data_IF_174646674902
#
_entry.id   IF_174646674902
#
_cell.length_a   1.000
_cell.length_b   1.000
_cell.length_c   1.000
_cell.angle_alpha   90.00
_cell.angle_beta   90.00
_cell.angle_gamma   90.00
#
_symmetry.space_group_name_H-M   'P 1'
#
loop_
_entity.id
_entity.type
_entity.pdbx_description
1 polymer ?
#
# COMPACT_ATOMS: atom_id res chain seq x y z
N UNK A 1 17.14 7.11 -18.15
CA UNK A 1 15.46 5.55 -18.57
C UNK A 1 16.59 4.68 -18.60
N UNK A 2 16.22 3.43 -17.93
CA UNK A 2 16.60 1.85 -18.11
C UNK A 2 14.87 1.66 -18.34
N UNK A 3 15.19 0.78 -19.81
CA UNK A 3 13.87 0.22 -20.09
C UNK A 3 14.62 -1.12 -19.55
N UNK A 4 13.64 -1.71 -18.64
CA UNK A 4 13.76 -2.83 -18.00
C UNK A 4 13.07 -3.54 -18.79
N UNK A 5 13.49 -4.91 -19.11
CA UNK A 5 12.96 -6.20 -19.92
C UNK A 5 11.76 -6.57 -19.20
N UNK A 6 10.68 -6.06 -18.92
CA UNK A 6 9.80 -5.86 -18.26
C UNK A 6 9.10 -7.98 -18.13
N UNK A 7 9.47 -8.83 -19.50
CA UNK A 7 9.50 -10.24 -19.43
C UNK A 7 10.57 -10.85 -18.69
N UNK A 8 11.35 -10.04 -18.32
CA UNK A 8 12.51 -10.79 -17.12
C UNK A 8 12.23 -10.69 -15.41
N UNK A 9 10.76 -10.05 -15.28
CA UNK A 9 10.63 -9.98 -13.73
C UNK A 9 9.98 -10.99 -13.59
N UNK A 10 10.54 -11.07 -12.42
CA UNK A 10 10.09 -12.78 -11.54
C UNK A 10 9.28 -12.29 -10.44
N UNK A 11 8.74 -13.16 -9.96
CA UNK A 11 8.35 -12.64 -8.03
C UNK A 11 9.14 -13.35 -7.15
N UNK A 12 9.56 -12.55 -6.71
CA UNK A 12 10.53 -13.42 -5.56
C UNK A 12 9.61 -14.06 -4.33
N UNK A 13 8.45 -12.85 -4.11
CA UNK A 13 7.53 -13.61 -2.83
C UNK A 13 6.89 -14.96 -2.84
N UNK A 14 7.16 -15.98 -2.49
CA UNK A 14 5.99 -17.19 -2.16
C UNK A 14 4.77 -16.61 -1.74
N UNK A 15 3.50 -17.80 -2.41
CA UNK A 15 2.56 -16.99 -1.52
C UNK A 15 2.17 -18.04 0.31
N UNK A 16 1.95 -17.46 1.05
CA UNK A 16 1.74 -17.87 2.38
C UNK A 16 0.41 -18.24 3.13
N UNK A 17 0.33 -19.06 3.57
CA UNK A 17 -0.66 -20.30 4.32
C UNK A 17 -0.82 -20.17 5.46
N UNK A 18 -1.20 -18.48 6.13
CA UNK A 18 -1.57 -18.39 7.32
C UNK A 18 -3.15 -17.73 7.25
N UNK A 19 -3.01 -17.69 8.88
CA UNK A 19 -4.58 -17.09 9.23
C UNK A 19 -5.15 -15.83 8.57
N UNK A 20 -6.25 -15.77 8.24
CA UNK A 20 -6.71 -14.65 7.37
C UNK A 20 -7.14 -13.72 8.62
N UNK A 21 -6.27 -12.26 8.97
CA UNK A 21 -6.52 -11.07 9.40
C UNK A 21 -7.25 -10.21 9.04
N UNK A 22 -7.45 -10.13 7.78
CA UNK A 22 -8.40 -8.75 7.64
C UNK A 22 -9.52 -9.58 6.37
N UNK A 23 -11.46 -8.94 6.48
CA UNK A 23 -12.06 -9.94 5.46
C UNK A 23 -13.10 -8.46 5.35
N UNK A 24 -12.89 -8.13 3.81
CA UNK A 24 -14.02 -6.94 3.46
C UNK A 24 -14.54 -7.96 2.60
N UNK A 25 -16.35 -8.09 2.71
CA UNK A 25 -17.35 -8.39 2.29
C UNK A 25 -18.20 -7.51 1.87
N UNK A 26 -18.71 -7.67 0.08
CA UNK A 26 -19.31 -7.23 -0.39
C UNK A 26 -19.66 -5.57 -0.75
N UNK A 27 -17.88 -5.30 -0.80
CA UNK A 27 -17.66 -3.42 -0.82
C UNK A 27 -18.51 -3.31 -2.18
N UNK A 28 -19.13 -1.75 -2.00
CA UNK A 28 -19.40 -0.93 -2.77
C UNK A 28 -18.56 0.20 -2.58
N UNK A 29 -17.93 0.86 -4.03
CA UNK A 29 -17.22 1.86 -3.59
C UNK A 29 -18.03 2.71 -4.27
N UNK A 30 -17.92 3.92 -4.04
CA UNK A 30 -18.33 5.33 -4.62
C UNK A 30 -17.72 6.27 -4.86
N UNK A 31 -17.59 6.93 -5.75
CA UNK A 31 -17.08 8.39 -6.02
C UNK A 31 -18.29 9.73 -6.53
N UNK A 32 -18.97 10.14 -5.17
CA UNK A 32 -20.07 10.90 -5.03
C UNK A 32 -21.27 9.53 -5.45
N UNK A 33 -21.91 9.94 -6.64
CA UNK A 33 -23.05 9.15 -6.88
C UNK A 33 -22.48 7.97 -7.87
N UNK A 34 -21.91 7.98 -8.56
CA UNK A 34 -21.37 7.03 -9.25
C UNK A 34 -20.69 5.80 -8.86
N UNK A 35 -21.03 4.41 -8.85
CA UNK A 35 -20.79 3.41 -8.27
C UNK A 35 -19.37 2.87 -9.04
N UNK A 36 -18.27 2.48 -8.58
CA UNK A 36 -16.88 2.34 -9.20
C UNK A 36 -16.81 1.00 -8.85
N UNK A 37 -17.16 0.26 -8.06
CA UNK A 37 -16.55 -1.20 -7.48
C UNK A 37 -17.59 -2.03 -7.10
N UNK A 38 -18.12 -2.76 -7.19
CA UNK A 38 -19.43 -3.64 -6.68
C UNK A 38 -19.15 -4.90 -6.08
N UNK A 39 -19.89 -5.30 -5.09
CA UNK A 39 -19.80 -6.68 -4.30
C UNK A 39 -18.14 -6.78 -3.67
N UNK A 40 -17.26 -5.89 -3.84
CA UNK A 40 -15.74 -6.24 -3.79
C UNK A 40 -16.01 -7.42 -2.78
N UNK A 41 -15.18 -8.84 -2.88
CA UNK A 41 -14.97 -9.59 -1.77
C UNK A 41 -13.71 -9.93 -1.70
N UNK A 42 -12.98 -9.62 -0.34
CA UNK A 42 -11.86 -10.27 -0.27
C UNK A 42 -10.94 -10.26 0.59
N UNK A 43 -9.72 -11.36 1.14
CA UNK A 43 -9.63 -11.19 2.24
C UNK A 43 -7.77 -11.36 2.03
N UNK A 44 -7.10 -10.79 3.56
CA UNK A 44 -5.79 -10.66 3.57
C UNK A 44 -4.97 -11.37 4.62
N UNK A 45 -4.86 -12.73 4.50
CA UNK A 45 -3.77 -13.07 5.61
C UNK A 45 -3.15 -12.68 6.26
N UNK A 46 -2.68 -12.89 7.59
CA UNK A 46 -1.34 -12.34 8.41
C UNK A 46 -0.24 -12.22 7.98
N UNK A 47 0.76 -11.64 7.97
CA UNK A 47 2.33 -11.14 7.09
C UNK A 47 1.75 -11.19 5.36
N UNK A 48 0.86 -11.21 4.94
CA UNK A 48 0.45 -10.86 3.70
C UNK A 48 0.60 -9.20 2.96
N UNK A 49 1.41 -9.56 1.83
CA UNK A 49 1.45 -7.95 1.54
C UNK A 49 0.35 -8.22 -0.24
N UNK A 50 -0.34 -7.17 0.12
CA UNK A 50 -1.51 -7.56 -1.26
C UNK A 50 -1.47 -6.26 -2.15
N UNK A 51 -1.03 -7.24 -2.90
CA UNK A 51 -0.84 -5.48 -4.56
C UNK A 51 -2.24 -4.71 -5.40
N UNK A 52 -2.63 -4.10 -5.39
CA UNK A 52 -3.86 -3.67 -5.95
C UNK A 52 -4.00 -2.71 -7.43
N UNK A 53 -4.21 -3.60 -8.53
CA UNK A 53 -3.90 -3.00 -9.45
C UNK A 53 -4.98 -2.79 -10.42
N UNK A 54 -5.25 -1.77 -11.46
CA UNK A 54 -5.97 -1.88 -11.99
C UNK A 54 -5.76 -0.67 -13.40
N UNK A 55 -6.88 -0.03 -14.13
CA UNK A 55 -6.69 1.33 -14.77
C UNK A 55 -6.82 2.44 -14.06
N UNK A 56 -6.48 3.35 -14.82
CA UNK A 56 -6.53 4.68 -14.01
C UNK A 56 -7.94 5.00 -13.94
N UNK A 57 -8.53 5.39 -12.91
CA UNK A 57 -10.15 5.89 -12.42
C UNK A 57 -10.57 5.07 -12.31
N UNK A 58 -10.53 3.63 -12.27
CA UNK A 58 -10.92 2.41 -12.09
C UNK A 58 -11.63 2.27 -10.65
N UNK A 59 -10.79 3.11 -9.60
CA UNK A 59 -11.60 3.55 -8.22
C UNK A 59 -10.22 2.51 -6.78
N UNK A 60 -9.02 2.86 -7.34
CA UNK A 60 -7.92 2.21 -6.08
C UNK A 60 -7.96 3.35 -4.99
N UNK A 61 -7.61 4.61 -5.58
CA UNK A 61 -7.31 5.19 -4.19
C UNK A 61 -9.24 5.61 -3.57
N UNK A 62 -9.92 5.16 -4.02
CA UNK A 62 -11.02 5.36 -3.84
C UNK A 62 -11.43 4.28 -3.18
N UNK A 63 -11.15 3.42 -3.01
CA UNK A 63 -11.07 1.88 -2.27
C UNK A 63 -10.12 1.71 -0.96
N UNK A 64 -8.96 2.24 -1.09
CA UNK A 64 -7.87 2.91 -0.25
C UNK A 64 -8.47 3.53 1.18
N UNK A 65 -8.57 5.05 0.74
CA UNK A 65 -9.64 5.75 0.88
C UNK A 65 -11.13 4.75 2.16
N UNK A 66 -11.64 4.22 1.20
CA UNK A 66 -12.71 3.35 1.86
C UNK A 66 -12.25 2.34 3.02
N UNK A 67 -11.46 1.68 2.45
CA UNK A 67 -10.48 0.62 3.91
C UNK A 67 -10.20 1.77 4.74
N UNK A 68 -9.68 2.93 4.60
CA UNK A 68 -8.84 3.19 5.70
C UNK A 68 -9.85 4.48 6.58
N UNK A 69 -11.03 4.30 6.59
CA UNK A 69 -12.50 5.34 6.89
C UNK A 69 -12.50 6.87 6.29
N UNK A 70 -12.16 6.95 4.87
CA UNK A 70 -11.46 8.39 4.84
C UNK A 70 -13.13 8.53 3.65
N UNK A 71 -13.08 7.62 2.99
CA UNK A 71 -14.86 7.48 2.55
C UNK A 71 -15.70 7.05 2.99
N UNK A 72 -16.30 5.93 2.24
CA UNK A 72 -17.60 4.97 2.31
C UNK A 72 -17.94 5.15 3.92
N UNK A 73 -19.48 5.15 4.52
CA UNK A 73 -19.38 5.03 5.73
C UNK A 73 -20.14 3.53 6.18
N UNK A 74 -20.62 2.88 5.11
CA UNK A 74 -21.19 1.70 5.44
C UNK A 74 -19.98 0.56 4.29
N UNK A 75 -18.74 0.05 5.14
CA UNK A 75 -17.87 -1.06 4.71
C UNK A 75 -17.73 -2.09 5.53
N UNK A 76 -18.23 -3.17 5.40
CA UNK A 76 -18.23 -4.50 6.10
C UNK A 76 -16.73 -4.65 6.14
N UNK A 77 -16.03 -5.30 7.10
CA UNK A 77 -14.32 -5.04 7.31
C UNK A 77 -14.42 -5.67 8.63
N UNK A 78 -13.39 -6.68 8.56
CA UNK A 78 -13.50 -7.35 10.10
C UNK A 78 -12.53 -6.81 11.34
N UNK A 79 -11.36 -5.79 10.52
CA UNK A 79 -11.04 -5.29 11.86
C UNK A 79 -11.39 -4.05 12.45
N UNK A 80 -12.67 -3.46 11.34
CA UNK A 80 -13.17 -2.27 11.94
C UNK A 80 -14.81 -2.27 12.15
N UNK A 81 -16.03 -2.28 13.28
CA UNK A 81 -17.16 -2.46 13.84
C UNK A 81 -17.57 -1.42 12.56
N UNK A 82 -16.89 -0.16 12.88
CA UNK A 82 -17.53 1.17 11.95
C UNK A 82 -16.59 1.99 11.68
N UNK A 83 -16.94 3.15 10.97
CA UNK A 83 -16.09 4.26 10.10
C UNK A 83 -15.16 5.21 11.39
N UNK A 84 -15.63 5.43 12.40
CA UNK A 84 -14.19 5.48 13.23
C UNK A 84 -12.84 4.55 13.67
N UNK A 85 -13.55 3.57 13.92
CA UNK A 85 -12.68 2.35 13.72
C UNK A 85 -11.80 1.98 13.15
N UNK A 86 -12.17 2.36 11.81
CA UNK A 86 -11.06 2.04 10.47
C UNK A 86 -10.16 3.36 10.64
N UNK A 87 -10.49 4.45 10.90
CA UNK A 87 -9.34 5.52 10.73
C UNK A 87 -8.52 5.51 11.71
N UNK A 88 -9.26 4.68 13.10
CA UNK A 88 -8.17 4.03 14.21
C UNK A 88 -7.46 3.10 13.60
N UNK A 89 -7.50 1.95 13.29
CA UNK A 89 -6.95 0.60 13.07
C UNK A 89 -6.36 0.73 12.02
N UNK A 90 -6.56 1.53 10.88
CA UNK A 90 -5.73 1.89 9.94
C UNK A 90 -5.18 2.76 9.49
N UNK A 91 -3.60 2.65 8.33
CA UNK A 91 -3.34 4.02 8.16
C UNK A 91 -2.93 4.70 6.66
N UNK A 92 -3.19 5.17 5.79
CA UNK A 92 -2.97 5.37 4.66
C UNK A 92 -1.81 6.49 4.15
N UNK A 93 -0.78 5.55 3.56
CA UNK A 93 0.26 6.74 2.93
C UNK A 93 -0.32 7.31 1.39
N UNK A 94 -0.58 8.64 1.07
CA UNK A 94 -1.26 9.00 -0.17
C UNK A 94 -0.20 9.20 -1.27
N UNK A 95 -0.74 8.84 -2.15
CA UNK A 95 0.18 9.36 -3.54
C UNK A 95 0.75 11.00 -3.18
N UNK A 96 0.09 11.76 -3.08
CA UNK A 96 0.68 13.57 -2.86
C UNK A 96 0.87 13.48 -1.24
N UNK A 97 1.91 13.15 -1.03
CA UNK A 97 2.13 12.84 0.60
C UNK A 97 2.67 14.74 1.40
N UNK A 98 2.60 15.40 0.62
CA UNK A 98 2.46 17.19 0.94
C UNK A 98 0.89 17.35 2.00
N UNK A 99 0.18 16.40 1.80
CA UNK A 99 -1.45 16.76 2.26
C UNK A 99 -1.00 15.72 4.06
N UNK A 100 0.12 15.26 4.13
CA UNK A 100 -0.03 14.42 5.11
C UNK A 100 1.31 14.99 6.27
N UNK A 101 1.66 15.43 6.01
CA UNK A 101 3.31 16.22 6.74
C UNK A 101 3.06 17.56 7.34
N UNK A 102 3.05 17.44 8.58
CA UNK A 102 2.65 18.53 9.24
C UNK A 102 3.12 19.52 10.06
N UNK A 103 4.53 18.56 10.74
CA UNK A 103 5.31 19.09 11.72
C UNK A 103 6.23 19.78 11.76
N UNK A 104 6.82 20.36 12.47
CA UNK A 104 8.16 21.70 12.02
C UNK A 104 9.34 20.75 11.94
N UNK A 105 9.31 19.48 12.55
CA UNK A 105 10.57 18.40 12.20
C UNK A 105 10.52 17.64 11.53
N UNK A 106 11.52 16.41 10.62
CA UNK A 106 11.34 15.33 10.24
C UNK A 106 11.57 14.61 11.46
N UNK A 107 12.15 14.52 12.52
CA UNK A 107 12.13 14.11 13.87
C UNK A 107 10.51 13.89 14.32
N UNK A 108 10.02 15.05 14.74
CA UNK A 108 8.82 15.28 15.32
C UNK A 108 7.72 14.19 14.63
N UNK A 109 7.58 14.30 13.24
CA UNK A 109 6.55 14.03 12.29
C UNK A 109 6.65 12.20 13.19
N UNK A 110 7.99 11.58 12.69
CA UNK A 110 8.11 10.05 13.49
C UNK A 110 7.36 9.96 15.51
N UNK A 111 8.05 11.42 15.99
CA UNK A 111 7.56 10.81 17.50
C UNK A 111 6.22 11.46 17.60
N UNK A 112 5.76 11.71 16.87
CA UNK A 112 3.99 12.34 16.87
C UNK A 112 3.40 10.99 16.62
N UNK A 113 4.35 9.57 16.04
CA UNK A 113 3.05 8.12 16.03
C UNK A 113 2.95 7.14 16.98
N UNK A 114 4.37 8.16 17.81
CA UNK A 114 4.44 7.01 19.21
C UNK A 114 3.66 7.41 20.49
N UNK A 115 2.60 6.83 21.09
CA UNK A 115 1.78 7.00 22.45
C UNK A 115 2.87 7.30 23.81
N UNK A 116 3.84 7.05 23.61
CA UNK A 116 4.82 6.90 24.99
C UNK A 116 6.50 7.53 25.00
N UNK A 117 6.73 7.56 23.33
CA UNK A 117 8.27 8.22 23.35
C UNK A 117 9.49 7.33 24.08
N UNK A 118 9.14 5.89 24.95
CA UNK A 118 10.02 5.59 25.02
C UNK A 118 11.52 5.33 24.73
N UNK A 119 12.66 5.46 24.96
CA UNK A 119 14.04 4.84 24.73
C UNK A 119 13.84 3.74 23.86
N UNK A 120 13.12 2.48 23.85
CA UNK A 120 12.93 1.79 22.79
C UNK A 120 12.55 2.17 21.25
N UNK A 121 11.30 3.31 21.46
CA UNK A 121 10.34 4.43 20.46
C UNK A 121 11.66 4.74 19.75
N UNK A 122 12.50 5.87 20.60
CA UNK A 122 13.31 6.78 20.12
C UNK A 122 14.46 5.95 18.99
N UNK A 123 14.65 4.46 19.55
CA UNK A 123 15.92 4.00 19.09
C UNK A 123 15.19 3.67 17.11
N UNK A 124 13.96 3.16 17.78
CA UNK A 124 13.52 2.79 16.31
C UNK A 124 13.60 3.60 15.34
N UNK A 125 12.95 4.97 16.16
CA UNK A 125 13.34 6.31 15.18
C UNK A 125 13.93 6.36 14.45
N UNK A 126 15.40 6.43 15.28
CA UNK A 126 16.68 6.50 14.91
C UNK A 126 16.93 5.58 14.08
N UNK A 127 16.82 4.16 13.91
CA UNK A 127 16.82 3.29 13.02
C UNK A 127 16.60 3.44 11.59
N UNK A 128 14.91 4.08 11.49
CA UNK A 128 14.37 4.27 10.18
C UNK A 128 15.00 5.14 9.81
N UNK A 129 15.68 6.25 10.32
CA UNK A 129 15.82 7.58 9.70
C UNK A 129 17.46 7.53 9.06
N UNK A 130 17.98 6.54 9.62
CA UNK A 130 19.64 6.00 9.42
C UNK A 130 19.21 5.13 8.22
N UNK A 131 18.37 4.32 8.25
CA UNK A 131 17.93 3.02 6.52
C UNK A 131 17.61 3.88 5.78
N UNK A 132 17.10 5.16 6.37
CA UNK A 132 16.07 5.93 4.99
C UNK A 132 16.90 6.42 4.36
N UNK A 133 18.39 7.18 4.98
CA UNK A 133 19.08 8.67 4.43
C UNK A 133 18.22 9.78 4.92
N UNK A 134 17.31 9.47 6.24
CA UNK A 134 17.12 10.93 6.63
C UNK A 134 17.59 11.51 8.01
N UNK A 135 18.77 10.95 8.41
CA UNK A 135 19.43 10.70 9.78
C UNK A 135 19.89 12.57 9.62
N UNK A 136 20.47 12.92 8.95
CA UNK A 136 21.30 14.32 8.80
C UNK A 136 19.97 15.22 8.51
N UNK A 137 19.00 15.16 8.16
CA UNK A 137 17.37 16.12 7.79
C UNK A 137 16.21 15.92 9.26
N UNK A 138 17.53 15.28 10.37
CA UNK A 138 15.88 14.64 10.85
C UNK A 138 15.35 16.60 11.90
N UNK A 139 15.95 17.20 12.15
CA UNK A 139 15.65 18.96 12.63
C UNK A 139 15.46 19.62 11.74
N UNK A 140 15.61 18.99 10.23
CA UNK A 140 15.28 19.96 9.44
C UNK A 140 13.51 20.00 9.05
N UNK A 141 13.02 21.15 8.55
CA UNK A 141 11.68 21.13 8.38
C UNK A 141 11.09 20.28 7.18
N UNK A 142 10.21 19.13 7.20
CA UNK A 142 9.64 18.49 6.34
C UNK A 142 9.97 19.37 4.65
N UNK A 143 9.10 20.46 4.94
CA UNK A 143 8.96 21.03 3.37
C UNK A 143 9.97 21.60 2.32
N UNK A 144 11.72 21.23 3.20
CA UNK A 144 12.65 21.40 2.39
C UNK A 144 13.61 20.02 2.20
N UNK A 145 12.57 19.22 2.62
CA UNK A 145 12.91 17.14 1.55
C UNK A 145 12.68 18.00 0.26
N UNK A 146 13.62 16.73 -0.42
CA UNK A 146 12.88 16.36 -1.84
C UNK A 146 11.94 15.33 -1.77
N UNK A 147 10.78 15.73 -3.09
CA UNK A 147 9.94 14.41 -2.84
C UNK A 147 9.82 13.31 -2.54
N UNK A 148 10.94 12.49 -3.22
CA UNK A 148 11.78 10.87 -2.91
C UNK A 148 11.82 10.77 -0.65
N UNK A 149 12.30 11.97 -0.57
CA UNK A 149 12.82 11.72 1.43
C UNK A 149 11.50 12.23 1.63
N UNK A 150 10.51 12.76 1.35
CA UNK A 150 8.36 12.72 1.64
C UNK A 150 8.16 12.24 1.95
N UNK A 151 8.55 11.07 0.53
CA UNK A 151 7.60 9.85 0.36
C UNK A 151 8.12 8.65 1.23
N UNK A 152 9.41 8.54 1.66
CA UNK A 152 10.13 7.72 2.99
C UNK A 152 9.88 8.36 3.74
N UNK A 153 9.63 9.60 4.49
CA UNK A 153 9.31 10.04 5.52
C UNK A 153 7.83 9.26 5.85
N UNK A 154 6.77 9.76 4.88
CA UNK A 154 5.43 9.56 5.04
C UNK A 154 5.22 7.55 5.11
N UNK A 155 5.76 6.80 4.62
CA UNK A 155 6.33 5.26 5.11
C UNK A 155 6.43 5.14 5.68
N UNK A 156 7.83 5.70 6.56
CA UNK A 156 8.23 5.28 7.93
C UNK A 156 7.25 5.31 9.03
N UNK A 157 6.31 6.70 8.96
CA UNK A 157 5.49 7.40 9.50
C UNK A 157 4.68 6.49 9.78
N UNK A 158 4.09 6.00 8.75
CA UNK A 158 2.93 4.63 8.62
C UNK A 158 3.67 3.51 9.21
N UNK A 159 4.74 3.00 9.22
CA UNK A 159 5.00 1.62 10.20
C UNK A 159 5.40 1.94 11.63
N UNK A 160 5.71 3.46 12.06
CA UNK A 160 5.53 3.59 13.67
C UNK A 160 4.18 4.10 13.74
N UNK A 161 3.51 3.71 13.52
CA UNK A 161 2.08 4.15 13.73
C UNK A 161 1.19 2.47 13.92
N UNK A 162 1.65 2.10 14.80
CA UNK A 162 0.80 0.75 15.63
C UNK A 162 -0.43 0.81 15.38
N UNK A 163 -0.83 0.26 13.87
CA UNK A 163 -2.14 0.37 13.23
C UNK A 163 -2.09 -1.14 13.13
N UNK A 164 -3.68 -1.89 12.72
CA UNK A 164 -3.76 -2.97 12.48
C UNK A 164 -4.01 -3.25 10.55
N UNK A 165 -4.04 -2.09 10.08
CA UNK A 165 -3.80 -2.25 8.64
C UNK A 165 -2.90 -1.14 8.04
N UNK A 166 -2.01 -1.24 6.69
CA UNK A 166 -1.52 -0.21 6.11
C UNK A 166 -1.65 -0.36 4.75
N UNK A 167 -1.96 0.63 4.28
CA UNK A 167 -2.22 1.10 3.21
C UNK A 167 -1.20 2.37 1.94
N UNK A 168 -0.63 1.80 1.47
CA UNK A 168 0.33 2.45 0.74
C UNK A 168 -0.01 2.94 -0.96
N UNK A 169 -0.62 4.02 -1.42
CA UNK A 169 -0.98 4.54 -2.60
C UNK A 169 0.19 5.28 -3.47
N UNK A 170 1.07 4.11 -4.44
CA UNK A 170 1.85 4.79 -5.40
C UNK A 170 3.18 4.49 -4.60
N UNK A 171 3.43 3.58 -3.20
CA UNK A 171 4.60 4.42 -2.69
C UNK A 171 6.78 4.50 -2.96
N UNK A 172 6.33 4.51 -4.15
CA UNK A 172 7.56 4.43 -5.23
C UNK A 172 8.10 5.14 -5.76
N UNK A 173 6.67 5.99 -6.21
CA UNK A 173 7.00 7.43 -6.85
C UNK A 173 7.41 8.36 -6.65
N UNK A 174 8.10 8.95 -7.78
CA UNK A 174 9.64 9.82 -7.22
C UNK A 174 10.88 9.30 -6.33
N UNK A 175 11.20 7.82 -6.24
CA UNK A 175 12.05 7.71 -5.66
C UNK A 175 12.89 6.81 -6.78
N UNK A 176 14.13 6.87 -6.44
CA UNK A 176 15.11 6.25 -7.11
C UNK A 176 15.71 4.96 -7.51
N UNK A 177 16.27 4.13 -7.92
CA UNK A 177 16.36 2.95 -8.09
C UNK A 177 17.14 2.22 -6.17
N UNK A 178 18.04 3.08 -5.87
CA UNK A 178 18.40 2.58 -4.14
C UNK A 178 17.19 2.86 -3.63
N UNK A 179 16.40 4.08 -3.45
CA UNK A 179 15.36 4.05 -2.42
C UNK A 179 14.49 3.26 -2.81
N UNK A 180 14.28 3.18 -3.67
CA UNK A 180 13.04 1.65 -3.76
C UNK A 180 13.41 0.61 -3.44
N UNK A 181 14.50 -0.14 -3.33
CA UNK A 181 15.35 -1.18 -3.04
C UNK A 181 14.97 -1.32 -1.34
N UNK A 182 15.80 0.00 -1.21
CA UNK A 182 15.55 -0.25 0.72
C UNK A 182 13.98 0.09 1.11
N UNK A 183 13.33 0.76 0.50
CA UNK A 183 11.70 1.07 0.77
C UNK A 183 11.14 -0.32 0.84
N UNK A 184 10.98 -1.85 -0.37
CA UNK A 184 10.90 -2.55 -0.71
C UNK A 184 11.07 -3.53 0.71
N UNK A 185 12.05 -3.99 1.19
CA UNK A 185 13.04 -4.35 2.20
C UNK A 185 12.43 -3.76 3.95
N UNK A 186 12.28 -2.82 3.45
CA UNK A 186 11.17 -2.56 5.15
C UNK A 186 9.51 -2.85 4.93
N UNK A 187 9.26 -2.63 3.62
CA UNK A 187 7.96 -2.89 3.76
C UNK A 187 7.11 -4.57 4.15
N UNK A 188 8.43 -5.54 3.34
CA UNK A 188 8.78 -6.28 3.68
C UNK A 188 8.45 -7.00 5.01
N UNK A 189 9.28 -6.56 5.72
CA UNK A 189 9.76 -6.82 7.31
C UNK A 189 8.78 -6.13 8.19
N UNK A 190 8.30 -5.23 7.77
CA UNK A 190 7.13 -4.58 8.48
C UNK A 190 5.60 -5.45 8.68
N UNK A 191 5.51 -6.36 7.31
CA UNK A 191 4.34 -7.25 7.05
C UNK A 191 4.18 -8.19 7.60
N UNK A 192 5.56 -7.97 8.36
CA UNK A 192 5.88 -9.49 9.57
C UNK A 192 5.04 -8.92 10.67
N UNK A 193 4.62 -7.73 10.78
CA UNK A 193 3.89 -7.67 11.98
C UNK A 193 2.12 -6.73 11.48
N UNK A 194 2.11 -6.52 10.59
CA UNK A 194 1.11 -5.88 10.08
C UNK A 194 0.37 -6.55 8.59
N UNK A 195 -0.49 -6.90 8.12
CA UNK A 195 -0.89 -6.74 6.95
C UNK A 195 -0.60 -5.34 6.25
N UNK A 196 -0.19 -5.05 4.42
CA UNK A 196 0.07 -4.43 4.13
C UNK A 196 -1.01 -4.63 2.74
N UNK A 197 -1.72 -3.08 2.41
CA UNK A 197 -2.02 -2.93 0.42
C UNK A 197 -1.35 -2.17 0.15
N UNK A 198 -0.55 -2.70 -1.26
CA UNK A 198 0.36 -1.73 -1.93
C UNK A 198 -0.70 -1.16 -3.62
N UNK A 199 -1.41 0.09 -3.66
CA UNK A 199 -1.81 0.47 -4.88
C UNK A 199 -0.32 0.71 -5.50
N UNK A 200 -0.15 0.05 -7.08
CA UNK A 200 1.51 0.41 -7.51
C UNK A 200 0.97 0.03 -9.22
N UNK A 201 1.63 0.73 -10.12
CA UNK A 201 1.70 0.81 -11.58
C UNK A 201 3.29 0.05 -11.66
N UNK A 202 3.77 0.22 -10.92
CA UNK A 202 5.05 -0.27 -10.38
C UNK A 202 5.16 -1.90 -10.32
N UNK A 203 5.49 -2.54 -11.79
CA UNK A 203 5.79 -4.09 -11.46
C UNK A 203 6.70 -4.60 -10.77
N UNK A 204 8.11 -3.80 -10.65
CA UNK A 204 9.23 -4.26 -9.98
C UNK A 204 8.83 -4.50 -8.38
N UNK A 205 8.17 -3.26 -7.91
CA UNK A 205 7.51 -3.27 -6.09
C UNK A 205 6.61 -4.42 -6.53
N UNK A 206 5.76 -4.70 -6.72
CA UNK A 206 4.51 -5.48 -6.94
C UNK A 206 5.38 -6.63 -6.79
N UNK A 207 6.23 -7.25 -8.12
CA UNK A 207 6.76 -8.35 -8.21
C UNK A 207 7.85 -8.87 -6.78
N UNK A 208 8.62 -7.72 -6.29
CA UNK A 208 9.57 -7.99 -5.36
C UNK A 208 8.88 -8.08 -3.98
N UNK A 209 7.35 -7.66 -3.56
CA UNK A 209 6.95 -7.23 -2.79
C UNK A 209 5.84 -7.99 -1.76
N UNK A 210 4.86 -8.13 -3.19
CA UNK A 210 3.47 -8.63 -2.88
C UNK A 210 3.21 -10.14 -3.21
N UNK A 211 2.64 -10.74 -2.07
CA UNK A 211 2.43 -12.25 -2.21
C UNK A 211 0.88 -12.37 -3.30
N UNK A 212 0.53 -11.75 -3.07
CA UNK A 212 -1.03 -12.15 -3.83
C UNK A 212 -1.15 -10.28 -4.66
N UNK A 213 -2.04 -10.51 -5.88
CA UNK A 213 -2.65 -9.42 -6.28
C UNK A 213 -3.87 -9.45 -6.76
N UNK A 214 -4.42 -8.14 -6.28
CA UNK A 214 -5.84 -7.78 -6.59
C UNK A 214 -5.87 -6.73 -7.66
N UNK A 215 -6.76 -7.91 -8.85
CA UNK A 215 -6.35 -7.34 -10.45
C UNK A 215 -8.09 -6.31 -10.37
N UNK A 216 -8.46 -5.04 -10.70
CA UNK A 216 -9.70 -4.61 -10.52
C UNK A 216 -9.59 -3.96 -12.22
N UNK A 217 -10.50 -4.70 -13.04
CA UNK A 217 -11.25 -4.30 -13.73
C UNK A 217 -12.65 -3.69 -13.82
N UNK A 218 -13.26 -3.14 -15.09
CA UNK A 218 -14.32 -2.12 -15.03
C UNK A 218 -15.61 -2.79 -14.50
N UNK A 219 -15.88 -4.30 -14.33
CA UNK A 219 -16.63 -4.79 -13.87
C UNK A 219 -16.91 -6.14 -12.89
N UNK A 220 -15.60 -6.66 -13.03
CA UNK A 220 -14.91 -8.02 -12.84
C UNK A 220 -13.83 -7.31 -11.73
N UNK A 221 -13.54 -8.49 -10.46
CA UNK A 221 -12.19 -8.53 -9.86
C UNK A 221 -12.01 -9.67 -9.56
N UNK A 222 -10.53 -10.00 -9.20
CA UNK A 222 -9.79 -11.32 -9.15
C UNK A 222 -8.62 -11.20 -8.25
N UNK A 223 -8.44 -11.66 -7.22
CA UNK A 223 -7.45 -11.96 -6.60
C UNK A 223 -6.50 -13.44 -6.92
N UNK A 224 -4.92 -13.38 -6.92
CA UNK A 224 -4.20 -14.12 -7.46
C UNK A 224 -2.78 -14.21 -7.09
N UNK A 225 -2.28 -15.04 -6.79
CA UNK A 225 -0.69 -15.11 -6.26
C UNK A 225 -0.49 -14.38 -7.47
N UNK A 226 0.93 -13.90 -6.75
CA UNK A 226 2.06 -12.83 -7.85
C UNK A 226 2.81 -14.14 -8.46
N UNK A 227 3.26 -15.20 -7.73
CA UNK A 227 3.93 -15.81 -8.04
C UNK A 227 3.92 -17.01 -8.69
N UNK A 228 3.96 -17.25 -10.72
CA UNK A 228 3.49 -18.10 -11.08
C UNK A 228 2.19 -17.31 -12.33
N UNK A 229 2.08 -15.93 -11.92
CA UNK A 229 1.25 -15.55 -12.83
C UNK A 229 1.85 -14.02 -13.34
N UNK A 230 3.18 -13.84 -13.29
CA UNK A 230 4.20 -12.69 -13.72
C UNK A 230 3.36 -12.34 -15.42
N UNK A 231 3.61 -13.48 -15.81
CA UNK A 231 2.83 -12.98 -17.28
C UNK A 231 1.38 -12.52 -17.31
N UNK A 232 0.31 -13.24 -16.80
CA UNK A 232 -0.73 -12.59 -16.57
C UNK A 232 -0.79 -11.28 -16.01
N UNK A 233 -0.36 -11.16 -14.96
CA UNK A 233 -0.33 -9.70 -14.15
C UNK A 233 0.27 -8.42 -15.25
N UNK A 234 1.14 -8.75 -15.81
CA UNK A 234 1.82 -8.14 -16.69
C UNK A 234 1.21 -7.63 -17.82
N UNK A 235 0.32 -8.65 -18.63
CA UNK A 235 -0.56 -8.60 -19.82
C UNK A 235 -1.47 -7.70 -19.36
N UNK A 236 -2.15 -7.80 -18.19
CA UNK A 236 -3.03 -7.09 -17.35
C UNK A 236 -3.37 -5.56 -17.63
N UNK A 237 -1.91 -5.50 -16.88
CA UNK A 237 -1.33 -3.74 -16.76
C UNK A 237 -0.73 -3.38 -18.16
N UNK A 238 -0.49 -3.95 -19.45
CA UNK A 238 -0.47 -3.63 -20.61
C UNK A 238 -1.72 -3.06 -21.15
N UNK A 239 -2.74 -4.37 -21.42
CA UNK A 239 -3.87 -4.50 -22.73
C UNK A 239 -4.84 -3.70 -21.47
N UNK A 240 -5.05 -2.32 -21.78
CA UNK A 240 -6.01 -1.50 -21.82
C UNK A 240 -7.59 -2.41 -21.72
N UNK A 241 -8.21 -2.98 -20.69
CA UNK A 241 -9.56 -3.17 -20.54
C UNK A 241 -10.44 -4.72 -20.67
N UNK A 242 -9.59 -5.65 -21.34
CA UNK A 242 -10.56 -6.53 -21.80
C UNK A 242 -10.51 -8.01 -21.95
N UNK A 243 -9.24 -7.91 -21.06
CA UNK A 243 -8.78 -9.37 -20.52
C UNK A 243 -9.95 -10.54 -19.79
N UNK A 244 -10.43 -10.18 -18.67
CA UNK A 244 -11.56 -10.61 -18.32
C UNK A 244 -12.56 -11.61 -18.61
N UNK A 245 -12.28 -10.71 -20.22
CA UNK A 245 -13.48 -11.64 -21.28
C UNK A 245 -13.03 -12.38 -22.20
N UNK A 246 -11.77 -12.48 -22.35
CA UNK A 246 -10.74 -12.98 -23.14
C UNK A 246 -10.44 -14.70 -22.61
N UNK A 247 -9.74 -14.12 -21.29
CA UNK A 247 -9.73 -15.58 -20.18
C UNK A 247 -10.62 -16.25 -19.58
N UNK A 248 -11.91 -16.47 -20.56
CA UNK A 248 -12.99 -17.15 -19.39
C UNK A 248 -13.06 -16.95 -18.08
N UNK A 249 -12.80 -16.32 -17.39
CA UNK A 249 -12.83 -15.82 -15.96
C UNK A 249 -14.46 -15.46 -15.67
N UNK A 250 -15.44 -14.86 -16.37
CA UNK A 250 -16.48 -14.58 -15.90
C UNK A 250 -17.49 -15.60 -15.77
N UNK A 251 -17.73 -16.42 -14.79
CA UNK A 251 -19.29 -16.72 -14.29
C UNK A 251 -20.25 -15.85 -14.31
#
# INVERSE_FOLDING_TARGET
>A
MRTFNEKELVSEMEPIDTEICIKVNKANIHLGKRLLIKDLTFDIKEKEIMGIIGSNGIGKTTLAKALCGLSEKNLDVSYAKNKKERVKNSYLVLQDVDAQIFLDTVENELIFCKDKNSESDLEEIRNYLKVTDLWNKKTNHPQKLSGGQKQRLAIITSFLSNRKLIVLDEPTSGLDYRSMRIMSELIIKKAEEVPIIIITHDLELLFKTCHFVLMIGDRDYKKIAVKGNENMIMDFMNKKENLFKEAGYVK
#
